data_IF_749947031058
#
_entry.id   IF_749947031058
#
_cell.length_a   1.000
_cell.length_b   1.000
_cell.length_c   1.000
_cell.angle_alpha   90.00
_cell.angle_beta   90.00
_cell.angle_gamma   90.00
#
_symmetry.space_group_name_H-M   'P 1'
#
loop_
_entity.id
_entity.type
_entity.pdbx_description
1 polymer ?
#
# COMPACT_ATOMS: atom_id res chain seq x y z
N UNK A 1 2.80 41.06 6.31
CA UNK A 1 2.29 39.76 7.35
C UNK A 1 2.76 38.48 5.77
N UNK A 2 3.61 37.77 6.12
CA UNK A 2 3.86 36.77 5.56
C UNK A 2 2.92 35.67 5.55
N UNK A 3 2.02 34.74 4.21
CA UNK A 3 0.98 34.43 4.10
C UNK A 3 1.71 32.79 4.40
N UNK A 4 0.91 32.26 5.02
CA UNK A 4 1.55 30.75 5.52
C UNK A 4 1.63 30.25 4.31
N UNK A 5 3.07 29.59 4.33
CA UNK A 5 3.64 28.60 2.67
C UNK A 5 2.38 27.62 3.03
N UNK A 6 1.23 26.84 2.45
CA UNK A 6 0.52 26.39 2.22
C UNK A 6 1.50 24.92 1.76
N UNK A 7 2.54 24.52 1.43
CA UNK A 7 3.12 23.79 1.34
C UNK A 7 3.57 22.75 2.90
N UNK A 8 3.27 23.84 4.02
CA UNK A 8 3.60 23.37 5.15
C UNK A 8 2.80 22.35 6.03
N UNK A 9 1.65 22.62 5.29
CA UNK A 9 0.09 21.73 5.93
C UNK A 9 0.60 20.69 5.43
N UNK A 10 0.48 20.35 3.65
CA UNK A 10 0.47 19.29 3.07
C UNK A 10 0.70 17.77 3.64
N UNK A 11 2.15 17.54 4.34
CA UNK A 11 2.40 16.69 5.15
C UNK A 11 1.69 16.14 5.71
N UNK A 12 1.08 16.75 6.63
CA UNK A 12 0.24 16.77 7.65
C UNK A 12 -0.93 15.98 7.85
N UNK A 13 -1.78 16.60 6.45
CA UNK A 13 -3.06 16.58 5.80
C UNK A 13 -2.82 15.03 5.42
N UNK A 14 -1.75 14.84 4.60
CA UNK A 14 -1.91 13.51 4.15
C UNK A 14 -1.39 12.30 5.01
N UNK A 15 -0.40 12.65 5.99
CA UNK A 15 -0.23 11.94 7.49
C UNK A 15 -1.39 11.48 8.23
N UNK A 16 -2.29 11.95 8.10
CA UNK A 16 -3.46 12.27 8.92
C UNK A 16 -4.31 11.69 8.11
N UNK A 17 -4.30 11.76 6.69
CA UNK A 17 -5.32 11.05 6.17
C UNK A 17 -5.24 9.64 5.79
N UNK A 18 -3.59 9.14 5.98
CA UNK A 18 -3.65 7.81 5.70
C UNK A 18 -3.58 7.36 7.40
N UNK A 19 -3.70 8.05 8.13
CA UNK A 19 -3.58 7.39 9.52
C UNK A 19 -5.89 7.09 9.68
N UNK A 20 -6.39 7.96 9.31
CA UNK A 20 -7.43 7.83 8.97
C UNK A 20 -8.02 6.19 8.43
N UNK A 21 -7.38 6.68 7.34
CA UNK A 21 -7.68 5.59 6.28
C UNK A 21 -7.04 4.09 7.35
N UNK A 22 -6.15 3.77 8.12
CA UNK A 22 -6.00 2.77 8.50
C UNK A 22 -7.09 2.27 9.65
N UNK A 23 -7.94 3.15 10.09
CA UNK A 23 -8.90 2.66 11.38
C UNK A 23 -10.00 2.31 10.59
N UNK A 24 -10.34 2.73 8.74
CA UNK A 24 -11.17 2.34 8.54
C UNK A 24 -11.51 0.33 8.08
N UNK A 25 -12.57 0.28 9.04
CA UNK A 25 -13.02 -1.27 8.87
C UNK A 25 -13.89 -1.50 7.98
N UNK A 26 -14.23 -0.78 7.21
CA UNK A 26 -15.08 -1.17 6.24
C UNK A 26 -16.82 -0.89 6.08
N UNK A 27 -16.88 -1.14 7.62
CA UNK A 27 -18.11 -0.78 8.30
C UNK A 27 -18.41 0.88 8.88
N UNK A 28 -17.41 1.50 9.62
CA UNK A 28 -17.45 2.79 10.06
C UNK A 28 -17.18 4.11 8.48
N UNK A 29 -18.18 4.20 8.37
CA UNK A 29 -18.08 5.43 7.55
C UNK A 29 -17.55 6.43 7.83
N UNK A 30 -17.42 6.94 9.06
CA UNK A 30 -16.62 8.34 9.47
C UNK A 30 -15.26 8.14 9.60
N UNK A 31 -14.37 7.24 9.11
CA UNK A 31 -12.99 7.30 9.28
C UNK A 31 -12.68 7.38 7.82
N UNK A 32 -13.49 6.76 7.01
CA UNK A 32 -13.55 7.35 5.91
C UNK A 32 -14.03 8.37 4.96
N UNK A 33 -14.58 8.93 5.59
CA UNK A 33 -14.95 10.72 5.15
C UNK A 33 -14.07 11.46 5.75
N UNK A 34 -13.40 11.16 7.02
CA UNK A 34 -12.65 12.14 7.71
C UNK A 34 -11.36 11.96 6.54
N UNK A 35 -10.95 10.36 5.97
CA UNK A 35 -9.84 10.40 5.09
C UNK A 35 -10.22 11.29 3.98
N UNK A 36 -11.17 10.96 3.09
CA UNK A 36 -11.43 11.72 1.90
C UNK A 36 -11.53 12.95 2.14
N UNK A 37 -11.55 13.21 2.91
CA UNK A 37 -12.07 14.70 3.11
C UNK A 37 -10.52 15.32 3.15
N UNK A 38 -9.59 15.30 4.17
CA UNK A 38 -8.37 15.56 4.02
C UNK A 38 -7.67 15.10 2.69
N UNK A 39 -7.71 14.31 1.68
CA UNK A 39 -7.05 13.70 1.04
C UNK A 39 -7.76 15.47 -0.17
N UNK A 40 -9.26 15.47 -0.20
CA UNK A 40 -9.73 16.18 -1.14
C UNK A 40 -9.17 18.19 -0.78
N UNK A 41 -8.96 18.45 0.59
CA UNK A 41 -8.16 19.37 0.90
C UNK A 41 -6.64 19.44 0.65
N UNK A 42 -5.86 18.25 0.91
CA UNK A 42 -4.76 18.28 -0.18
C UNK A 42 -4.71 17.80 -1.55
N UNK A 43 -5.57 17.74 -2.88
CA UNK A 43 -5.60 18.03 -3.68
C UNK A 43 -6.30 19.56 -4.18
N UNK A 44 -7.29 19.86 -3.07
CA UNK A 44 -7.83 21.65 -3.71
C UNK A 44 -6.59 22.08 -3.54
N UNK A 45 -5.83 22.05 -2.09
CA UNK A 45 -4.56 23.03 -1.86
C UNK A 45 -3.58 22.93 -3.17
N UNK A 46 -3.12 21.90 -3.57
CA UNK A 46 -2.16 22.14 -4.82
C UNK A 46 -2.95 22.49 -5.82
N UNK A 47 -4.23 22.22 -5.77
CA UNK A 47 -5.22 23.07 -7.48
C UNK A 47 -4.95 24.38 -7.40
N UNK A 48 -5.02 25.16 -5.93
CA UNK A 48 -4.67 26.54 -6.14
C UNK A 48 -3.60 27.13 -6.61
N UNK A 49 -2.46 26.30 -5.69
CA UNK A 49 -0.73 26.16 -6.34
C UNK A 49 -0.64 26.18 -7.61
N UNK A 50 -1.07 25.62 -8.22
CA UNK A 50 -1.60 25.15 -10.00
C UNK A 50 -1.21 26.14 -10.50
N UNK A 51 -2.75 26.70 -10.47
CA UNK A 51 -3.51 27.73 -10.84
C UNK A 51 -2.23 29.41 -10.94
N UNK A 52 -1.48 29.42 -10.25
CA UNK A 52 -0.66 30.06 -9.83
C UNK A 52 0.67 29.86 -10.51
N UNK A 53 1.03 28.67 -10.41
CA UNK A 53 2.43 28.54 -11.43
C UNK A 53 2.32 27.84 -12.64
N UNK A 54 0.96 27.26 -13.19
CA UNK A 54 1.14 26.48 -14.36
C UNK A 54 1.74 25.05 -14.22
N UNK A 55 1.44 24.21 -15.39
CA UNK A 55 1.39 23.34 -15.15
C UNK A 55 2.56 22.60 -15.69
N UNK A 56 3.24 21.80 -14.65
CA UNK A 56 4.69 21.77 -15.60
C UNK A 56 4.66 20.29 -16.04
N UNK A 57 5.44 20.81 -17.52
CA UNK A 57 4.72 19.27 -18.63
C UNK A 57 5.72 18.08 -18.76
N UNK A 58 4.84 17.18 -17.92
CA UNK A 58 5.50 15.69 -17.65
C UNK A 58 4.79 15.32 -19.04
N UNK A 59 5.11 13.83 -18.88
CA UNK A 59 4.20 13.11 -20.05
C UNK A 59 3.04 12.83 -19.39
N UNK A 60 1.77 13.57 -20.41
CA UNK A 60 0.58 13.68 -20.45
C UNK A 60 -0.32 12.21 -20.53
N UNK A 61 0.18 11.21 -21.05
CA UNK A 61 -0.65 10.15 -21.51
C UNK A 61 -1.41 8.91 -19.70
N UNK A 62 -0.30 8.88 -18.42
CA UNK A 62 -0.59 8.83 -17.41
C UNK A 62 -1.82 9.10 -17.21
N UNK A 63 -1.45 10.71 -16.48
CA UNK A 63 -2.88 11.42 -15.90
C UNK A 63 -3.98 11.45 -16.74
N UNK A 64 -3.86 11.35 -18.35
CA UNK A 64 -5.12 11.52 -18.64
C UNK A 64 -5.71 10.20 -18.77
N UNK A 65 -4.95 8.98 -19.05
CA UNK A 65 -5.52 7.42 -18.59
C UNK A 65 -6.37 7.13 -17.25
N UNK A 66 -5.35 8.27 -15.93
CA UNK A 66 -6.25 7.99 -14.66
C UNK A 66 -7.73 9.01 -14.54
N UNK A 67 -7.64 9.91 -15.63
CA UNK A 67 -8.74 10.84 -15.34
C UNK A 67 -9.76 9.88 -16.15
N UNK A 68 -9.40 9.14 -17.33
CA UNK A 68 -10.17 8.40 -18.13
C UNK A 68 -11.33 7.62 -17.23
N UNK A 69 -10.53 6.72 -16.40
CA UNK A 69 -10.70 5.43 -15.97
C UNK A 69 -11.81 6.20 -14.42
N UNK A 70 -11.41 7.46 -13.98
CA UNK A 70 -11.74 8.08 -12.89
C UNK A 70 -13.01 8.34 -13.48
N UNK A 71 -13.07 9.33 -14.94
CA UNK A 71 -14.69 9.09 -15.10
C UNK A 71 -15.38 8.24 -15.89
N UNK A 72 -15.06 7.38 -16.06
CA UNK A 72 -15.53 5.51 -16.17
C UNK A 72 -16.31 5.01 -15.50
N UNK A 73 -15.42 5.42 -14.18
CA UNK A 73 -15.89 5.27 -12.49
C UNK A 73 -17.39 5.81 -12.03
N UNK A 74 -17.72 6.90 -12.41
CA UNK A 74 -18.16 8.15 -12.11
C UNK A 74 -19.74 7.95 -13.30
N UNK A 75 -19.27 8.06 -14.45
CA UNK A 75 -20.35 7.08 -15.44
C UNK A 75 -20.94 6.43 -15.22
N UNK A 76 -19.99 4.75 -14.83
CA UNK A 76 -20.87 3.84 -13.90
C UNK A 76 -22.07 3.71 -12.80
N UNK A 77 -21.99 4.83 -12.04
CA UNK A 77 -22.84 5.07 -11.38
C UNK A 77 -24.55 4.40 -11.91
N UNK A 78 -24.96 5.75 -12.46
CA UNK A 78 -26.72 5.53 -13.05
C UNK A 78 -26.86 3.87 -14.18
N UNK A 79 -25.57 3.27 -13.96
CA UNK A 79 -26.30 1.66 -14.58
C UNK A 79 -25.76 0.92 -13.54
N UNK A 80 -25.50 1.44 -12.26
CA UNK A 80 -25.36 0.44 -11.30
C UNK A 80 -26.91 0.32 -10.61
N UNK A 81 -27.70 -0.98 -10.34
CA UNK A 81 -28.96 -1.28 -9.70
C UNK A 81 -28.91 -0.99 -8.40
N UNK A 82 -27.77 -0.71 -7.60
CA UNK A 82 -27.83 0.25 -6.43
C UNK A 82 -27.11 1.16 -6.25
N UNK A 83 -27.60 2.32 -6.62
CA UNK A 83 -27.27 3.65 -7.31
C UNK A 83 -26.41 4.04 -5.68
N UNK A 84 -26.86 4.04 -4.62
CA UNK A 84 -25.64 3.82 -3.17
C UNK A 84 -24.26 3.30 -3.29
N UNK A 85 -24.61 1.72 -3.56
CA UNK A 85 -23.35 1.02 -3.53
C UNK A 85 -22.36 1.41 -5.04
N UNK A 86 -22.94 2.34 -5.94
CA UNK A 86 -22.19 2.19 -6.74
C UNK A 86 -21.70 3.68 -6.56
N UNK A 87 -22.25 4.79 -6.13
CA UNK A 87 -21.31 6.16 -5.24
C UNK A 87 -20.48 5.29 -4.24
N UNK A 88 -20.31 4.78 -2.94
CA UNK A 88 -19.33 4.29 -2.80
C UNK A 88 -18.10 3.30 -3.00
N UNK A 89 -18.37 2.86 -3.78
CA UNK A 89 -17.79 2.22 -4.98
C UNK A 89 -16.63 3.32 -5.42
N UNK A 90 -17.24 4.20 -5.95
CA UNK A 90 -17.11 5.35 -6.58
C UNK A 90 -15.64 6.07 -6.00
N UNK A 91 -16.57 6.52 -4.84
CA UNK A 91 -15.65 6.77 -3.96
C UNK A 91 -14.27 6.12 -3.32
N UNK A 92 -14.58 4.95 -2.60
CA UNK A 92 -13.42 4.21 -2.74
C UNK A 92 -12.32 3.84 -3.24
N UNK A 93 -12.64 3.50 -4.98
CA UNK A 93 -11.60 3.42 -5.81
C UNK A 93 -11.33 4.59 -6.42
N UNK A 94 -11.83 5.47 -6.14
CA UNK A 94 -11.96 6.99 -6.92
C UNK A 94 -10.59 7.86 -5.88
N UNK A 95 -10.38 7.50 -4.67
CA UNK A 95 -9.49 8.15 -3.78
C UNK A 95 -8.03 7.82 -4.41
N UNK A 96 -7.33 6.60 -5.26
CA UNK A 96 -6.97 5.97 -5.79
C UNK A 96 -6.50 7.08 -6.88
N UNK A 97 -7.37 7.49 -8.05
CA UNK A 97 -6.87 8.26 -8.71
C UNK A 97 -6.84 9.87 -8.11
N UNK A 98 -7.44 10.40 -7.06
CA UNK A 98 -7.52 11.18 -6.71
C UNK A 98 -6.06 11.74 -5.93
N UNK A 99 -5.33 10.53 -5.07
CA UNK A 99 -4.41 10.90 -4.51
C UNK A 99 -2.72 10.98 -5.55
N UNK A 100 -3.05 9.95 -6.69
CA UNK A 100 -2.57 9.96 -7.70
C UNK A 100 -2.37 12.34 -8.43
N UNK A 101 -3.44 12.36 -8.48
CA UNK A 101 -3.53 13.76 -9.02
C UNK A 101 -2.90 14.77 -7.54
N UNK A 102 -3.52 14.42 -6.79
CA UNK A 102 -3.27 15.37 -5.54
C UNK A 102 -1.54 15.57 -5.50
N UNK A 103 -0.80 14.11 -5.35
CA UNK A 103 0.74 14.06 -5.25
C UNK A 103 1.48 14.59 -7.03
N UNK A 104 0.55 14.30 -8.05
CA UNK A 104 0.93 14.94 -8.99
C UNK A 104 1.17 16.46 -9.31
N UNK A 105 0.15 17.39 -8.51
CA UNK A 105 -0.22 18.71 -8.05
C UNK A 105 0.73 19.24 -7.46
N UNK A 106 1.88 18.38 -6.36
CA UNK A 106 2.40 18.59 -5.05
C UNK A 106 3.99 19.47 -5.80
N UNK A 107 4.22 20.59 -4.98
CA UNK A 107 5.48 21.12 -5.27
C UNK A 107 6.40 20.49 -4.75
N UNK A 108 7.60 20.04 -5.58
CA UNK A 108 9.04 19.63 -5.06
C UNK A 108 8.47 18.11 -4.35
N UNK A 109 7.95 17.02 -5.34
CA UNK A 109 7.61 15.93 -5.42
C UNK A 109 8.56 14.92 -4.80
N UNK A 110 9.77 15.06 -5.30
CA UNK A 110 11.03 14.53 -4.70
C UNK A 110 11.45 14.45 -2.59
N UNK A 111 11.24 15.43 -2.78
CA UNK A 111 11.50 15.93 -1.19
C UNK A 111 10.03 15.32 -0.52
N UNK A 112 8.93 15.76 -1.01
CA UNK A 112 7.43 15.35 0.02
C UNK A 112 7.84 13.90 0.64
N UNK A 113 8.04 12.74 -1.61
CA UNK A 113 8.34 11.40 -0.82
C UNK A 113 9.19 11.28 -0.31
N UNK A 114 10.32 11.87 -0.02
CA UNK A 114 11.60 11.74 1.00
C UNK A 114 11.08 11.69 2.06
N UNK A 115 9.97 12.17 2.76
CA UNK A 115 9.66 12.46 4.02
C UNK A 115 8.21 11.70 4.69
N UNK A 116 7.33 11.30 3.76
CA UNK A 116 6.76 10.33 3.48
C UNK A 116 7.02 9.01 3.37
N UNK A 117 7.99 8.85 2.64
CA UNK A 117 8.05 7.50 2.82
C UNK A 117 8.38 6.39 4.10
N UNK A 118 9.28 7.51 4.78
CA UNK A 118 9.74 6.71 6.17
C UNK A 118 8.65 6.50 6.91
N UNK A 119 7.78 7.29 7.25
CA UNK A 119 6.07 7.18 7.66
C UNK A 119 5.13 6.13 7.31
N UNK A 120 5.47 5.88 5.74
CA UNK A 120 4.81 4.69 5.72
C UNK A 120 5.39 3.37 6.25
N UNK A 121 6.71 3.47 6.17
CA UNK A 121 7.55 1.93 6.57
C UNK A 121 7.34 1.65 8.04
N UNK A 122 7.17 3.15 9.02
CA UNK A 122 7.19 3.05 10.59
C UNK A 122 5.44 2.35 10.83
N UNK A 123 4.87 2.74 9.37
CA UNK A 123 2.82 2.42 9.64
C UNK A 123 3.84 1.29 9.39
N UNK A 124 3.74 0.40 7.92
CA UNK A 124 3.29 -0.58 8.14
C UNK A 124 4.70 -1.52 9.02
N UNK A 125 6.03 -1.08 9.73
CA UNK A 125 6.74 -1.76 10.66
C UNK A 125 5.36 -1.86 12.14
N UNK A 126 4.44 -0.88 12.43
CA UNK A 126 4.08 -0.90 13.49
C UNK A 126 2.64 -2.01 13.24
N UNK A 127 2.28 -1.61 11.89
CA UNK A 127 0.97 -2.92 12.00
C UNK A 127 1.30 -3.84 11.32
N UNK A 128 2.82 -4.49 11.31
CA UNK A 128 3.17 -5.81 11.36
C UNK A 128 3.61 -6.05 12.79
N UNK A 129 3.77 -5.26 13.76
CA UNK A 129 4.08 -5.81 14.94
C UNK A 129 3.00 -6.04 15.69
N UNK A 130 2.03 -5.54 15.26
CA UNK A 130 0.46 -5.58 16.43
C UNK A 130 -0.43 -6.84 15.23
N UNK A 131 -0.14 -7.20 14.15
CA UNK A 131 -0.61 -8.25 13.71
C UNK A 131 0.16 -9.85 14.06
N UNK A 132 1.36 -9.43 14.69
CA UNK A 132 2.28 -10.04 14.93
C UNK A 132 2.02 -10.74 16.66
N UNK A 133 1.60 -9.70 17.61
CA UNK A 133 1.26 -9.75 18.00
C UNK A 133 -0.31 -10.50 18.34
N UNK A 134 -1.21 -10.31 17.51
CA UNK A 134 -2.66 -10.82 17.06
C UNK A 134 -2.38 -12.40 16.50
N UNK A 135 -1.55 -12.46 16.10
CA UNK A 135 -1.06 -13.98 15.30
C UNK A 135 -0.81 -15.07 16.74
N UNK A 136 0.63 -14.30 17.56
CA UNK A 136 1.39 -15.48 18.86
C UNK A 136 0.69 -14.88 20.13
N UNK A 137 -0.51 -14.18 20.28
CA UNK A 137 -0.16 -13.81 21.75
C UNK A 137 -1.97 -13.94 21.93
N UNK A 138 -2.38 -13.32 20.63
CA UNK A 138 -4.18 -13.59 20.47
C UNK A 138 -5.07 -14.92 20.23
N UNK A 139 -3.62 -15.34 18.81
CA UNK A 139 -4.06 -16.66 18.66
C UNK A 139 -5.62 -16.50 17.41
N UNK A 140 -4.85 -15.06 17.02
CA UNK A 140 -5.94 -14.70 16.04
C UNK A 140 -6.13 -14.11 14.55
N UNK A 141 -6.23 -13.87 13.59
CA UNK A 141 -5.82 -13.71 12.12
C UNK A 141 -5.52 -12.49 12.42
N UNK A 142 -3.95 -12.61 11.85
CA UNK A 142 -3.05 -11.37 12.00
C UNK A 142 -3.89 -10.10 10.82
N UNK A 143 -4.91 -9.50 11.53
CA UNK A 143 -5.80 -8.33 10.07
C UNK A 143 -4.94 -6.97 10.75
N UNK A 144 -4.40 -6.60 11.95
CA UNK A 144 -3.85 -5.78 12.53
C UNK A 144 -5.27 -4.70 12.29
N UNK A 145 -5.35 -3.78 12.03
CA UNK A 145 -6.41 -2.55 11.82
C UNK A 145 -7.39 -2.62 10.93
N UNK A 146 -6.84 -3.46 9.49
CA UNK A 146 -7.79 -4.32 8.61
C UNK A 146 -8.99 -4.87 9.08
N UNK A 147 -9.90 -4.94 8.46
CA UNK A 147 -11.51 -5.97 8.35
C UNK A 147 -10.49 -7.15 8.24
N UNK A 148 -9.81 -7.52 7.24
CA UNK A 148 -9.45 -8.61 6.64
C UNK A 148 -7.74 -8.68 6.56
N UNK A 149 -7.09 -9.63 6.93
CA UNK A 149 -5.72 -10.19 6.40
C UNK A 149 -5.44 -10.23 5.47
N UNK A 150 -6.46 -10.56 4.06
CA UNK A 150 -6.24 -10.16 2.93
C UNK A 150 -6.20 -8.42 2.45
N UNK A 151 -6.46 -7.58 3.06
CA UNK A 151 -6.65 -6.21 2.83
C UNK A 151 -4.78 -5.75 3.58
N UNK A 152 -4.79 -6.02 5.21
CA UNK A 152 -3.24 -5.70 5.20
C UNK A 152 -1.87 -6.71 4.85
N UNK A 153 -2.37 -7.75 3.82
CA UNK A 153 -1.30 -8.03 2.85
C UNK A 153 -1.29 -7.24 2.02
N UNK A 154 -2.75 -7.15 1.46
CA UNK A 154 -2.47 -5.83 0.11
C UNK A 154 -1.75 -5.10 0.27
N UNK A 155 -1.97 -3.83 1.85
CA UNK A 155 -1.28 -3.33 2.31
C UNK A 155 0.17 -3.33 2.02
N UNK A 156 0.70 -4.40 2.87
CA UNK A 156 2.26 -4.50 3.05
C UNK A 156 2.99 -4.80 1.99
N UNK A 157 1.97 -6.00 0.59
CA UNK A 157 2.69 -5.81 -0.94
C UNK A 157 3.03 -4.54 -0.89
N UNK A 158 2.05 -3.48 -1.13
CA UNK A 158 2.47 -2.58 -1.59
C UNK A 158 3.85 -1.30 -1.22
N UNK A 159 3.58 -1.39 0.23
CA UNK A 159 4.88 -1.13 0.99
C UNK A 159 6.15 -1.62 0.69
N UNK A 160 6.15 -2.99 0.38
CA UNK A 160 7.05 -3.78 0.05
C UNK A 160 8.25 -3.09 -1.14
N UNK A 161 7.63 -2.27 -2.37
CA UNK A 161 8.05 -1.88 -3.13
C UNK A 161 8.87 -0.49 -2.84
N UNK A 162 8.70 0.13 -2.17
CA UNK A 162 9.03 1.15 -1.35
C UNK A 162 10.38 1.04 -0.27
N UNK A 163 9.95 0.09 0.30
CA UNK A 163 11.18 -0.68 0.92
C UNK A 163 12.53 -1.34 0.13
N UNK A 164 11.57 -1.79 -0.91
CA UNK A 164 12.59 -2.56 -1.56
C UNK A 164 13.65 -1.57 -2.58
N UNK A 165 13.21 -0.21 -2.85
CA UNK A 165 13.30 0.59 -3.27
C UNK A 165 14.57 1.29 -2.53
N UNK A 166 14.63 1.27 -1.05
CA UNK A 166 15.34 2.07 -0.20
C UNK A 166 16.80 0.83 -0.19
N UNK A 167 16.16 -0.41 0.05
CA UNK A 167 17.45 -1.42 -0.04
C UNK A 167 18.23 -0.91 -1.51
N UNK A 168 17.69 -0.87 -2.61
CA UNK A 168 18.48 -0.63 -4.09
C UNK A 168 19.20 0.31 -3.81
N UNK A 169 18.77 1.56 -3.77
CA UNK A 169 18.86 2.95 -4.16
C UNK A 169 19.58 3.97 -3.22
N UNK A 170 19.26 3.97 -1.57
CA UNK A 170 19.62 4.90 -0.86
C UNK A 170 21.10 4.64 -0.44
N UNK A 171 21.55 5.95 -0.46
CA UNK A 171 22.91 6.64 -0.16
C UNK A 171 22.97 6.52 0.75
N UNK A 172 22.09 6.70 2.04
CA UNK A 172 22.60 6.41 4.06
C UNK A 172 22.53 5.21 4.32
N UNK A 173 22.94 4.49 4.50
CA UNK A 173 23.50 3.17 5.52
C UNK A 173 22.05 2.66 6.28
N UNK A 174 21.74 3.47 7.20
CA UNK A 174 20.64 4.25 8.22
C UNK A 174 19.33 3.70 7.23
N UNK A 175 19.26 4.55 6.40
CA UNK A 175 17.85 4.17 4.86
C UNK A 175 18.14 2.87 4.87
N UNK A 176 18.87 2.04 4.52
CA UNK A 176 18.80 0.53 3.80
C UNK A 176 18.55 0.02 4.46
N UNK A 177 19.20 0.22 6.04
CA UNK A 177 18.85 -0.98 6.97
C UNK A 177 17.20 -0.80 7.28
N UNK A 178 16.85 0.05 7.54
CA UNK A 178 15.01 0.19 7.75
C UNK A 178 14.80 -0.09 7.03
N UNK A 179 14.91 -0.25 5.35
CA UNK A 179 14.66 -0.89 4.13
C UNK A 179 14.50 -2.45 4.53
N UNK A 180 15.93 -2.90 4.77
CA UNK A 180 15.93 -4.11 4.70
C UNK A 180 15.07 -4.62 6.01
N UNK A 181 14.83 -4.45 7.08
CA UNK A 181 14.20 -4.39 8.30
C UNK A 181 12.85 -4.55 7.38
N UNK A 182 12.16 -3.54 6.88
CA UNK A 182 10.70 -3.43 6.74
C UNK A 182 10.37 -4.44 5.36
N UNK A 183 11.61 -4.63 4.81
CA UNK A 183 11.55 -6.15 3.42
C UNK A 183 11.64 -7.58 4.24
N UNK A 184 12.28 -7.84 5.24
CA UNK A 184 12.58 -8.86 5.99
C UNK A 184 10.81 -8.66 6.55
N UNK A 185 10.72 -8.03 7.63
CA UNK A 185 8.97 -8.12 8.14
C UNK A 185 8.10 -8.08 7.14
N UNK A 186 7.95 -7.81 6.39
CA UNK A 186 6.99 -7.38 5.67
C UNK A 186 6.57 -8.52 4.75
N UNK A 187 7.69 -9.32 3.92
CA UNK A 187 7.95 -10.74 3.42
C UNK A 187 7.36 -12.16 4.56
N UNK A 188 7.98 -11.78 5.88
CA UNK A 188 7.46 -12.59 6.77
C UNK A 188 5.94 -12.65 7.23
N UNK A 189 5.77 -11.32 7.24
CA UNK A 189 3.56 -11.41 7.65
C UNK A 189 3.49 -12.05 5.91
N UNK A 190 3.41 -11.36 5.44
CA UNK A 190 2.57 -12.11 4.08
C UNK A 190 3.07 -13.34 3.70
N UNK A 191 4.19 -14.11 4.05
CA UNK A 191 4.41 -15.46 4.37
C UNK A 191 3.20 -16.06 5.16
N UNK A 192 2.86 -15.75 6.38
CA UNK A 192 1.88 -15.85 7.94
C UNK A 192 0.73 -15.78 7.08
N UNK A 193 0.10 -14.53 6.52
CA UNK A 193 -1.41 -14.35 5.82
C UNK A 193 -1.52 -15.52 4.59
N UNK A 194 -0.75 -15.78 3.99
CA UNK A 194 -0.77 -16.93 2.80
C UNK A 194 -1.85 -16.20 1.60
N UNK A 195 -2.04 -14.88 1.35
CA UNK A 195 -2.81 -14.17 0.32
C UNK A 195 -2.50 -14.00 -0.77
N UNK A 196 -3.10 -14.95 -1.51
CA UNK A 196 -3.05 -15.40 -3.31
C UNK A 196 -3.10 -14.63 -4.03
N UNK A 197 -3.77 -13.36 -3.65
CA UNK A 197 -3.64 -12.11 -4.72
C UNK A 197 -2.74 -11.31 -4.45
N UNK A 198 -2.26 -11.15 -2.72
CA UNK A 198 -0.90 -10.47 -2.85
C UNK A 198 0.49 -11.05 -3.33
N UNK A 199 0.47 -12.44 -3.58
CA UNK A 199 1.43 -13.16 -4.17
C UNK A 199 1.78 -12.57 -5.42
N UNK A 200 0.32 -12.75 -6.05
CA UNK A 200 0.52 -12.79 -7.97
C UNK A 200 0.55 -10.92 -7.90
N UNK A 201 0.11 -10.21 -6.93
CA UNK A 201 0.37 -9.07 -6.98
C UNK A 201 2.15 -8.45 -6.56
N UNK A 202 2.44 -8.49 -5.98
CA UNK A 202 4.26 -8.51 -5.62
C UNK A 202 4.76 -8.94 -6.68
N UNK A 203 4.60 -10.84 -6.64
CA UNK A 203 5.10 -11.32 -8.13
C UNK A 203 5.12 -10.09 -9.68
N UNK A 204 4.11 -9.66 -10.02
CA UNK A 204 3.64 -8.85 -10.93
C UNK A 204 4.43 -7.65 -10.94
N UNK A 205 4.22 -6.98 -9.59
CA UNK A 205 5.08 -5.47 -9.23
C UNK A 205 6.48 -5.52 -8.96
N UNK A 206 7.49 -7.26 -9.13
CA UNK A 206 8.92 -7.41 -8.92
C UNK A 206 9.17 -7.70 -10.38
N UNK A 207 8.40 -8.23 -11.43
CA UNK A 207 8.38 -8.01 -12.78
C UNK A 207 8.96 -6.54 -13.40
N UNK A 208 7.77 -5.88 -12.83
CA UNK A 208 7.83 -4.58 -13.46
C UNK A 208 8.84 -3.59 -12.88
N UNK A 209 8.86 -3.86 -11.51
CA UNK A 209 10.38 -3.07 -10.94
C UNK A 209 11.77 -3.84 -11.50
N UNK A 210 11.15 -4.87 -11.01
CA UNK A 210 13.05 -5.13 -12.40
C UNK A 210 13.41 -4.58 -13.13
N UNK A 211 12.22 -5.09 -14.46
CA UNK A 211 12.21 -4.61 -15.60
C UNK A 211 12.09 -3.39 -16.03
N UNK A 212 11.81 -2.47 -15.73
CA UNK A 212 12.33 -0.90 -15.25
C UNK A 212 13.30 -0.57 -15.05
N UNK A 213 14.51 -1.10 -13.67
CA UNK A 213 14.54 -0.43 -12.67
C UNK A 213 16.11 -1.40 -13.20
N UNK A 214 16.39 -2.55 -14.07
CA UNK A 214 17.26 -3.25 -14.88
C UNK A 214 18.72 -1.87 -15.20
N UNK A 215 18.41 -0.78 -15.34
CA UNK A 215 19.34 0.04 -16.33
C UNK A 215 19.86 0.73 -14.72
N UNK A 216 19.73 0.95 -13.85
CA UNK A 216 19.85 2.17 -13.32
C UNK A 216 20.82 1.44 -11.91
N UNK A 217 20.48 0.40 -11.43
CA UNK A 217 21.06 -0.54 -10.51
C UNK A 217 22.04 -1.51 -10.63
N UNK A 218 22.90 -1.99 -9.45
CA UNK A 218 24.13 -3.30 -9.86
C UNK A 218 22.81 -4.81 -9.46
N UNK A 219 23.15 -5.54 -10.05
CA UNK A 219 22.59 -7.05 -10.02
C UNK A 219 22.92 -7.04 -8.87
N UNK A 220 23.79 -6.91 -8.04
CA UNK A 220 24.46 -7.33 -7.05
C UNK A 220 22.87 -7.15 -5.99
N UNK A 221 22.44 -5.87 -6.14
CA UNK A 221 21.74 -5.38 -5.27
C UNK A 221 20.10 -5.73 -4.96
N UNK A 222 19.67 -6.07 -6.54
CA UNK A 222 19.03 -6.99 -6.77
C UNK A 222 18.78 -8.35 -5.99
N UNK A 223 19.90 -8.96 -6.16
CA UNK A 223 19.84 -10.57 -5.62
C UNK A 223 20.07 -10.48 -3.68
N UNK A 224 20.28 -8.90 -3.42
CA UNK A 224 20.01 -8.61 -2.04
C UNK A 224 18.94 -8.85 -1.56
N UNK A 225 18.23 -7.84 -2.23
CA UNK A 225 16.55 -7.60 -2.53
C UNK A 225 15.62 -8.96 -2.20
N UNK A 226 16.28 -9.38 -3.40
CA UNK A 226 15.43 -10.61 -3.78
C UNK A 226 15.45 -12.13 -2.14
N UNK A 227 16.97 -11.92 -1.75
CA UNK A 227 17.44 -12.94 -0.72
C UNK A 227 16.61 -12.67 0.20
N UNK A 228 16.33 -11.13 0.49
CA UNK A 228 15.32 -10.83 1.92
C UNK A 228 14.57 -11.01 1.83
N UNK A 229 13.15 -10.96 0.47
CA UNK A 229 12.09 -11.44 0.37
C UNK A 229 11.87 -13.17 0.62
N UNK A 230 12.74 -13.18 0.41
CA UNK A 230 12.83 -15.21 0.13
C UNK A 230 13.09 -15.40 1.86
N UNK A 231 14.22 -14.86 2.35
CA UNK A 231 14.84 -15.04 3.66
C UNK A 231 13.31 -14.25 4.67
N UNK A 232 12.41 -13.75 4.64
CA UNK A 232 11.17 -13.23 5.47
C UNK A 232 9.99 -14.59 5.04
N UNK A 233 9.69 -14.93 3.67
CA UNK A 233 9.32 -16.03 3.08
C UNK A 233 9.65 -17.40 4.11
N UNK A 234 10.83 -17.73 3.84
CA UNK A 234 11.32 -18.86 4.36
C UNK A 234 11.27 -19.05 5.87
N UNK A 235 11.49 -17.78 6.96
CA UNK A 235 11.41 -17.59 7.83
C UNK A 235 9.54 -17.84 8.57
N UNK A 236 8.50 -17.14 7.65
CA UNK A 236 7.12 -17.90 7.90
C UNK A 236 6.75 -18.91 7.69
N UNK A 237 7.52 -19.56 6.93
CA UNK A 237 7.23 -21.02 6.58
C UNK A 237 7.89 -22.16 7.77
N UNK A 238 9.20 -21.41 8.25
CA UNK A 238 9.27 -22.36 9.49
C UNK A 238 8.94 -22.29 10.92
N UNK A 239 8.05 -20.78 10.89
CA UNK A 239 6.93 -20.82 11.79
C UNK A 239 5.52 -21.20 11.90
N UNK A 240 5.12 -21.16 10.56
CA UNK A 240 3.73 -21.62 10.72
C UNK A 240 2.94 -23.35 11.55
N UNK A 241 4.42 -24.35 11.13
CA UNK A 241 3.81 -25.61 11.62
C UNK A 241 3.97 -25.36 13.85
N UNK A 242 4.30 -24.66 14.04
CA UNK A 242 4.49 -24.10 15.84
C UNK A 242 3.42 -23.30 15.73
N UNK A 243 2.49 -23.30 15.23
CA UNK A 243 1.27 -22.41 15.57
C UNK A 243 -0.29 -23.53 15.26
N UNK A 244 -0.92 -24.10 16.32
CA UNK A 244 -1.66 -25.16 15.97
C UNK A 244 -2.98 -24.65 15.46
N UNK A 245 -3.25 -23.69 15.65
CA UNK A 245 -4.64 -22.85 14.98
C UNK A 245 -4.36 -21.90 14.07
N UNK A 246 -3.44 -21.82 14.08
CA UNK A 246 -3.64 -20.64 12.46
C UNK A 246 -3.19 -21.19 11.14
N UNK A 247 -3.53 -22.44 10.82
CA UNK A 247 -3.81 -22.73 9.89
C UNK A 247 -4.13 -24.58 9.64
N UNK A 248 -5.17 -24.31 9.18
CA UNK A 248 -5.59 -25.47 8.30
C UNK A 248 -4.62 -25.79 7.05
N UNK A 249 -3.01 -26.71 7.14
CA UNK A 249 -2.51 -26.49 6.79
C UNK A 249 -2.63 -26.33 4.73
N UNK A 250 -1.45 -26.45 4.28
CA UNK A 250 -1.41 -26.69 2.83
C UNK A 250 -2.07 -27.98 2.77
N UNK A 251 -1.77 -28.77 3.60
CA UNK A 251 -2.28 -30.64 3.58
C UNK A 251 -3.72 -30.49 4.03
N UNK A 252 -4.14 -29.92 4.76
CA UNK A 252 -5.83 -29.80 4.94
C UNK A 252 -6.81 -28.98 3.96
N UNK A 253 -5.76 -27.92 2.90
CA UNK A 253 -6.47 -27.52 2.02
C UNK A 253 -6.51 -28.23 0.51
N UNK A 254 -5.63 -29.16 0.55
CA UNK A 254 -5.36 -30.17 -0.74
C UNK A 254 -6.29 -31.62 -0.44
N UNK A 255 -6.63 -31.69 0.97
CA UNK A 255 -6.90 -32.48 1.14
C UNK A 255 -8.89 -31.70 0.82
N UNK A 256 -9.07 -30.75 1.35
CA UNK A 256 -10.45 -30.47 1.23
C UNK A 256 -10.84 -30.32 -0.82
N UNK A 257 -9.66 -29.99 -1.25
CA UNK A 257 -10.16 -29.62 -2.92
C UNK A 257 -10.22 -31.11 -3.20
N UNK A 258 -9.36 -32.29 -2.60
CA UNK A 258 -9.28 -33.76 -3.38
C UNK A 258 -11.18 -33.93 -2.96
N UNK A 259 -11.68 -33.71 -1.77
CA UNK A 259 -13.06 -34.26 -1.15
C UNK A 259 -13.94 -33.40 -2.29
N UNK A 260 -13.86 -32.34 -2.58
CA UNK A 260 -14.78 -31.46 -3.26
C UNK A 260 -15.09 -32.21 -4.98
N UNK A 261 -13.89 -32.65 -5.60
CA UNK A 261 -13.53 -33.32 -6.46
C UNK A 261 -14.70 -35.04 -6.65
N UNK A 262 -14.47 -35.60 -5.51
CA UNK A 262 -15.55 -36.43 -5.22
C UNK A 262 -17.09 -36.67 -4.93
N UNK A 263 -17.31 -35.57 -4.96
CA UNK A 263 -18.96 -34.89 -5.29
C UNK A 263 -19.74 -34.17 -6.36
#
# INVERSE_FOLDING_TARGET
>A
MKTPDPGRLVPWLVSAALVCALFFNGLDLSWFAVSLLLLLLWFTLNGIGLYRTGLATGSRALPVMVMLFWLWLGLGIPFTPVRYLGAVNFWWLGALPLGYLAFLLTPDREKFWQRLLPLLLWIGIALSGYALYQYFWLQSPPNATFFTKNSLAAFLSLLLFPALAQVLVASRLRDRWLGALAVVLFAFLLGLIQSRGAWLGLAGGLVLLYGLGVGGTRHTRWLTGLALIVAGFVAAALVIPWVPEAGGGLLERVVSLRDTASA
#
